data_IF_738494821432
#
_entry.id   IF_738494821432
#
_cell.length_a   1.000
_cell.length_b   1.000
_cell.length_c   1.000
_cell.angle_alpha   90.00
_cell.angle_beta   90.00
_cell.angle_gamma   90.00
#
_symmetry.space_group_name_H-M   'P 1'
#
loop_
_entity.id
_entity.type
_entity.pdbx_description
1 polymer ?
#
# COMPACT_ATOMS: atom_id res chain seq x y z
N UNK A 1 -3.39 -16.27 13.44
CA UNK A 1 -3.03 -14.25 12.67
C UNK A 1 -1.78 -14.76 12.03
N UNK A 2 -1.50 -14.02 11.09
CA UNK A 2 -0.20 -13.90 10.30
C UNK A 2 0.99 -13.50 11.00
N UNK A 3 2.10 -14.31 12.10
CA UNK A 3 3.12 -13.27 12.72
C UNK A 3 4.59 -13.89 12.03
N UNK A 4 5.34 -12.90 11.81
CA UNK A 4 6.70 -12.58 11.41
C UNK A 4 7.44 -11.96 12.00
N UNK A 5 8.20 -12.82 12.91
CA UNK A 5 9.41 -12.80 13.99
C UNK A 5 8.90 -12.05 15.33
N UNK A 6 7.40 -12.19 15.39
CA UNK A 6 6.20 -12.34 16.72
C UNK A 6 5.34 -10.58 16.31
N UNK A 7 5.58 -10.52 15.58
CA UNK A 7 5.10 -8.91 14.75
C UNK A 7 3.42 -9.45 14.29
N UNK A 8 2.44 -8.93 14.71
CA UNK A 8 0.73 -9.18 14.24
C UNK A 8 1.08 -8.58 12.59
N UNK A 9 1.84 -9.10 11.35
CA UNK A 9 1.69 -8.06 9.92
C UNK A 9 0.39 -7.52 9.84
N UNK A 10 -0.71 -8.82 9.98
CA UNK A 10 -2.10 -7.97 9.43
C UNK A 10 -2.40 -6.82 9.96
N UNK A 11 -2.35 -6.66 11.73
CA UNK A 11 -2.91 -5.43 12.43
C UNK A 11 -1.71 -4.21 12.15
N UNK A 12 -0.71 -4.46 11.46
CA UNK A 12 0.73 -3.44 11.56
C UNK A 12 0.08 -2.69 10.12
N UNK A 13 -0.29 -3.75 9.47
CA UNK A 13 -0.88 -2.83 7.67
C UNK A 13 -1.94 -2.16 8.09
N UNK A 14 -3.14 -3.32 8.54
CA UNK A 14 -4.41 -2.38 8.41
C UNK A 14 -4.53 -0.94 9.36
N UNK A 15 -3.66 -0.60 10.46
CA UNK A 15 -3.69 0.18 11.16
C UNK A 15 -2.20 1.32 10.82
N UNK A 16 -1.52 0.91 9.96
CA UNK A 16 -0.87 2.16 9.29
C UNK A 16 -1.54 2.55 7.86
N UNK A 17 -2.39 1.63 7.42
CA UNK A 17 -3.40 1.98 6.29
C UNK A 17 -4.82 3.14 6.84
N UNK A 18 -5.14 2.11 7.91
CA UNK A 18 -6.42 2.53 8.39
C UNK A 18 -5.88 5.04 8.97
N UNK A 19 -4.64 4.76 9.66
CA UNK A 19 -3.89 5.73 10.10
C UNK A 19 -3.43 7.01 9.03
N UNK A 20 -2.60 6.51 8.10
CA UNK A 20 -2.96 7.27 6.98
C UNK A 20 -3.74 7.52 6.35
N UNK A 21 -5.14 6.92 5.49
CA UNK A 21 -6.40 7.74 5.22
C UNK A 21 -7.43 8.64 6.05
N UNK A 22 -6.70 8.16 7.19
CA UNK A 22 -8.23 9.30 8.11
C UNK A 22 -7.19 10.59 8.28
N UNK A 23 -5.61 10.73 8.43
CA UNK A 23 -4.61 11.98 8.33
C UNK A 23 -4.79 12.67 6.76
N UNK A 24 -4.81 11.76 5.49
CA UNK A 24 -4.00 12.41 4.52
C UNK A 24 -5.20 12.19 3.37
N UNK A 25 -6.51 11.34 3.84
CA UNK A 25 -7.48 11.55 2.60
C UNK A 25 -8.79 11.19 3.13
N UNK A 26 -9.51 11.71 4.42
CA UNK A 26 -10.29 11.49 5.26
C UNK A 26 -11.53 10.53 4.86
N UNK A 27 -10.91 9.36 4.65
CA UNK A 27 -11.66 8.49 4.69
C UNK A 27 -11.74 6.96 4.77
N UNK A 28 -12.64 6.63 5.64
CA UNK A 28 -12.19 5.35 6.64
C UNK A 28 -12.11 3.88 6.10
N UNK A 29 -11.09 3.72 6.18
CA UNK A 29 -10.71 2.16 5.60
C UNK A 29 -11.87 1.04 6.20
N UNK A 30 -11.85 -0.11 5.53
CA UNK A 30 -12.66 -1.12 5.98
C UNK A 30 -12.20 -2.46 5.61
N UNK A 31 -11.94 -3.17 6.35
CA UNK A 31 -11.75 -4.57 5.90
C UNK A 31 -12.89 -5.19 4.98
N UNK A 32 -12.67 -6.02 3.54
CA UNK A 32 -13.35 -6.41 3.05
C UNK A 32 -13.20 -8.10 2.85
N UNK A 33 -13.80 -9.03 2.42
CA UNK A 33 -13.78 -10.59 1.86
C UNK A 33 -12.76 -10.69 0.92
N UNK A 34 -11.53 -11.56 1.01
CA UNK A 34 -11.15 -11.63 0.32
C UNK A 34 -11.39 -12.21 -1.32
N UNK A 35 -10.81 -11.53 -2.38
CA UNK A 35 -11.27 -11.99 -3.80
C UNK A 35 -10.02 -11.62 -4.39
N UNK A 36 -10.15 -11.97 -5.96
CA UNK A 36 -9.24 -12.40 -6.39
C UNK A 36 -9.06 -10.98 -7.09
N UNK A 37 -7.65 -10.69 -6.90
CA UNK A 37 -6.92 -9.19 -7.46
C UNK A 37 -7.53 -8.91 -8.64
N UNK A 38 -7.32 -9.41 -9.75
CA UNK A 38 -8.02 -8.97 -10.84
C UNK A 38 -9.72 -8.06 -10.69
N UNK A 39 -10.55 -9.26 -10.41
CA UNK A 39 -11.30 -9.07 -9.90
C UNK A 39 -12.31 -8.05 -9.28
N UNK A 40 -11.05 -7.80 -8.29
CA UNK A 40 -11.43 -6.90 -7.03
C UNK A 40 -11.27 -5.21 -7.83
N UNK A 41 -10.13 -4.96 -7.92
CA UNK A 41 -9.84 -4.15 -8.18
C UNK A 41 -10.12 -3.32 -10.08
N UNK A 42 -10.53 -4.25 -10.64
CA UNK A 42 -10.80 -3.77 -12.06
C UNK A 42 -9.33 -4.52 -13.34
N UNK A 43 -9.65 -4.38 -14.23
CA UNK A 43 -8.77 -4.67 -15.20
C UNK A 43 -7.61 -3.70 -15.21
N UNK A 44 -7.74 -2.16 -15.39
CA UNK A 44 -6.86 -1.50 -14.94
C UNK A 44 -6.59 -1.21 -13.45
N UNK A 45 -4.90 -0.98 -12.93
CA UNK A 45 -4.53 -0.37 -12.10
C UNK A 45 -3.48 0.45 -11.81
N UNK A 46 -3.49 0.95 -10.86
CA UNK A 46 -2.23 1.93 -10.99
C UNK A 46 -1.58 1.34 -8.84
N UNK A 47 -0.41 1.14 -9.31
CA UNK A 47 0.11 -0.29 -7.95
C UNK A 47 1.41 0.97 -7.28
N UNK A 48 1.07 1.50 -6.77
CA UNK A 48 2.06 2.10 -5.58
C UNK A 48 3.18 1.47 -5.12
N UNK A 49 4.33 1.68 -4.79
CA UNK A 49 5.44 0.30 -4.83
C UNK A 49 6.28 1.21 -3.45
N UNK A 50 6.51 0.48 -2.37
CA UNK A 50 8.12 1.04 -1.47
C UNK A 50 9.04 -0.23 -1.28
N UNK A 51 9.85 -0.35 -1.35
CA UNK A 51 10.79 -1.31 -1.04
C UNK A 51 11.09 -1.10 0.33
N UNK A 52 11.24 -2.09 1.17
CA UNK A 52 12.52 -2.10 2.50
C UNK A 52 13.28 -2.81 2.48
N UNK A 53 14.27 -2.41 3.18
CA UNK A 53 15.73 -3.68 3.46
C UNK A 53 16.24 -3.24 5.21
N UNK A 54 16.68 -4.37 5.50
CA UNK A 54 17.16 -4.55 6.79
C UNK A 54 17.27 -6.42 7.59
N UNK A 55 16.57 -5.72 8.99
CA UNK A 55 16.89 -7.35 9.24
C UNK A 55 14.92 -7.70 8.60
N UNK A 56 13.87 -7.27 8.16
CA UNK A 56 13.30 -7.43 7.41
C UNK A 56 13.28 -6.88 6.01
N UNK A 57 12.83 -7.83 5.13
CA UNK A 57 13.15 -7.31 3.77
C UNK A 57 12.08 -7.75 2.67
N UNK A 58 11.54 -6.39 2.11
CA UNK A 58 10.22 -6.68 1.68
C UNK A 58 9.65 -5.53 0.40
N UNK A 59 8.78 -5.55 0.18
CA UNK A 59 8.12 -5.01 -0.61
C UNK A 59 6.67 -4.42 -0.30
N UNK A 60 6.03 -3.23 -0.54
CA UNK A 60 4.85 -2.65 0.40
C UNK A 60 4.33 -2.61 -1.84
N UNK A 61 2.74 -2.83 -1.61
CA UNK A 61 2.16 -2.52 -2.97
C UNK A 61 0.62 -2.48 -2.37
N UNK A 62 0.38 -1.34 -3.08
CA UNK A 62 -1.09 -0.50 -2.62
C UNK A 62 -1.71 -0.59 -4.41
N UNK A 63 -2.36 -1.07 -4.65
CA UNK A 63 -3.36 -1.24 -5.35
C UNK A 63 -4.51 -0.52 -5.55
N UNK A 64 -4.43 0.55 -6.39
CA UNK A 64 -5.49 1.62 -6.70
C UNK A 64 -6.52 1.25 -8.33
N UNK A 65 -7.97 1.97 -8.45
CA UNK A 65 -8.72 1.55 -9.61
C UNK A 65 -7.91 3.30 -9.97
N UNK A 66 -8.01 3.46 -11.37
CA UNK A 66 -7.53 5.02 -11.80
C UNK A 66 -8.60 5.82 -11.51
N UNK A 67 -9.99 5.70 -11.24
CA UNK A 67 -10.17 6.65 -10.69
C UNK A 67 -10.65 6.76 -9.34
N UNK A 68 -10.33 5.94 -8.53
CA UNK A 68 -9.66 5.87 -6.97
C UNK A 68 -8.31 6.89 -6.39
N UNK A 69 -7.18 6.82 -7.56
CA UNK A 69 -6.45 7.46 -7.56
C UNK A 69 -6.81 8.77 -8.24
N UNK A 70 -7.23 9.43 -8.72
CA UNK A 70 -7.99 10.48 -9.21
C UNK A 70 -8.84 11.50 -7.58
N UNK A 71 -9.44 10.44 -7.10
CA UNK A 71 -10.12 10.90 -6.10
C UNK A 71 -9.11 10.97 -4.79
N UNK A 72 -8.47 9.93 -4.40
CA UNK A 72 -7.03 10.54 -3.30
C UNK A 72 -6.32 11.58 -3.74
N UNK A 73 -5.97 11.95 -4.94
CA UNK A 73 -5.05 13.16 -4.87
C UNK A 73 -6.14 14.68 -5.25
N UNK A 74 -7.15 14.42 -5.86
CA UNK A 74 -7.91 15.86 -5.34
C UNK A 74 -7.89 15.60 -3.93
N UNK A 75 -8.09 14.78 -3.24
CA UNK A 75 -8.41 15.48 -1.98
C UNK A 75 -7.01 15.46 -1.04
N UNK A 76 -6.11 15.15 -1.62
CA UNK A 76 -4.43 15.43 -1.02
C UNK A 76 -3.73 16.89 -1.61
N UNK A 77 -4.79 17.52 -2.66
CA UNK A 77 -4.39 18.45 -3.58
C UNK A 77 -5.28 19.74 -2.85
N UNK A 78 -6.85 19.12 -2.00
CA UNK A 78 -7.56 20.07 -2.09
C UNK A 78 -8.15 20.23 -3.04
N UNK A 79 -8.44 19.63 -4.62
CA UNK A 79 -9.01 20.08 -5.56
C UNK A 79 -10.11 19.54 -5.69
N UNK A 80 -11.03 19.78 -7.00
CA UNK A 80 -12.37 18.99 -7.16
C UNK A 80 -11.51 18.02 -8.27
N UNK A 81 -12.31 16.79 -7.90
CA UNK A 81 -11.64 15.32 -9.19
C UNK A 81 -11.67 16.03 -10.68
N UNK A 82 -12.60 16.11 -11.22
CA UNK A 82 -12.66 17.03 -12.45
C UNK A 82 -11.40 18.16 -12.73
N UNK A 83 -10.74 18.76 -11.52
CA UNK A 83 -9.51 19.42 -11.90
C UNK A 83 -8.21 18.46 -11.99
N UNK A 84 -8.36 17.46 -11.70
CA UNK A 84 -6.73 16.73 -11.74
C UNK A 84 -6.77 16.30 -13.12
N UNK A 85 -6.37 16.75 -14.20
CA UNK A 85 -5.81 16.85 -15.34
C UNK A 85 -4.36 15.30 -15.43
N UNK A 86 -3.33 16.06 -14.94
CA UNK A 86 -1.69 15.86 -14.76
C UNK A 86 -1.61 14.44 -14.43
N UNK A 87 -1.14 13.48 -14.85
CA UNK A 87 -0.65 11.95 -14.31
C UNK A 87 0.11 12.43 -13.22
N UNK A 88 1.23 13.19 -13.06
CA UNK A 88 2.34 13.61 -12.33
C UNK A 88 1.40 13.62 -10.87
N UNK A 89 1.04 14.54 -11.07
CA UNK A 89 0.41 14.85 -9.76
C UNK A 89 -0.90 13.44 -8.79
N UNK A 90 -1.27 12.80 -10.00
CA UNK A 90 -1.92 11.49 -9.75
C UNK A 90 -0.40 10.91 -8.65
N UNK A 91 0.76 10.73 -9.56
CA UNK A 91 1.64 9.46 -9.54
C UNK A 91 2.35 10.23 -8.19
N UNK A 92 2.44 10.97 -7.79
CA UNK A 92 3.05 11.88 -6.73
C UNK A 92 1.98 11.93 -5.33
N UNK A 93 0.84 12.34 -5.73
CA UNK A 93 0.28 12.10 -4.19
C UNK A 93 -0.04 10.73 -3.83
N UNK A 94 -0.26 9.47 -4.39
CA UNK A 94 -0.33 8.04 -4.45
C UNK A 94 1.20 7.57 -3.74
N UNK A 95 2.71 8.56 -4.50
CA UNK A 95 3.78 8.35 -4.24
C UNK A 95 3.67 8.57 -2.72
N UNK A 96 3.86 9.92 -2.66
CA UNK A 96 3.26 9.92 -1.25
C UNK A 96 2.86 9.35 0.23
N UNK A 97 1.34 8.96 -0.58
CA UNK A 97 0.22 7.93 0.33
C UNK A 97 1.20 6.73 0.87
N UNK A 98 1.73 6.05 -0.32
CA UNK A 98 2.47 4.83 0.14
C UNK A 98 3.89 5.03 0.80
N UNK A 99 4.35 5.73 0.32
CA UNK A 99 5.38 6.68 1.57
C UNK A 99 5.64 6.44 3.27
N UNK A 100 3.69 7.36 3.22
CA UNK A 100 3.34 7.09 4.59
C UNK A 100 3.14 6.28 5.27
N UNK A 101 2.56 5.20 4.68
CA UNK A 101 2.17 3.98 4.91
C UNK A 101 3.44 3.24 5.55
N UNK A 102 4.46 3.48 4.40
CA UNK A 102 5.41 2.52 4.24
C UNK A 102 6.26 3.09 6.00
N UNK A 103 6.30 4.59 5.79
CA UNK A 103 6.98 5.00 6.94
C UNK A 103 6.69 4.52 8.51
N UNK A 104 5.25 4.46 7.94
CA UNK A 104 4.55 3.99 9.73
C UNK A 104 4.76 2.24 9.93
N UNK A 105 4.93 1.62 8.98
CA UNK A 105 5.23 0.24 8.93
C UNK A 105 6.61 -0.09 9.13
N UNK A 106 7.97 0.87 8.62
CA UNK A 106 8.84 1.06 9.29
C UNK A 106 9.40 1.37 10.80
N UNK A 107 8.34 1.98 11.48
CA UNK A 107 8.01 2.34 12.64
C UNK A 107 7.58 0.90 13.38
N UNK A 108 6.36 0.38 12.71
CA UNK A 108 5.71 -0.62 13.76
C UNK A 108 6.98 -2.25 13.85
N UNK A 109 7.78 -1.95 13.01
CA UNK A 109 8.86 -3.01 12.53
C UNK A 109 9.75 -2.76 13.32
N UNK A 110 10.25 -1.46 13.45
CA UNK A 110 11.58 -1.16 14.15
C UNK A 110 11.70 -1.39 15.82
N UNK A 111 10.20 -0.70 16.23
CA UNK A 111 10.08 -0.80 17.70
C UNK A 111 10.56 -2.84 18.36
N UNK A 112 9.91 -3.71 17.80
CA UNK A 112 10.35 -4.97 17.97
C UNK A 112 11.93 -5.25 17.84
N UNK A 113 12.55 -4.49 17.22
CA UNK A 113 13.96 -4.63 17.10
C UNK A 113 13.66 -5.17 15.74
N UNK A 114 13.63 -4.79 14.30
CA UNK A 114 13.73 -5.14 13.35
C UNK A 114 13.83 -3.94 12.59
N UNK A 115 15.09 -3.37 12.59
CA UNK A 115 15.20 -1.40 11.99
C UNK A 115 14.83 -2.20 10.37
N UNK A 116 14.20 -1.26 9.53
CA UNK A 116 14.69 -1.30 8.09
C UNK A 116 14.67 -0.12 7.53
N UNK A 117 15.19 0.68 6.42
CA UNK A 117 15.49 1.76 5.28
C UNK A 117 14.32 1.19 4.33
N UNK A 118 13.97 2.71 3.75
CA UNK A 118 12.86 2.44 3.02
C UNK A 118 12.96 3.20 1.25
N UNK A 119 12.91 2.15 0.45
CA UNK A 119 13.09 2.66 -1.09
C UNK A 119 12.39 4.52 -1.41
N UNK A 120 12.73 4.88 -2.03
CA UNK A 120 11.64 5.66 -2.78
C UNK A 120 10.25 5.12 -3.33
N UNK A 121 9.40 5.62 -3.20
CA UNK A 121 7.86 5.25 -3.60
C UNK A 121 8.28 5.27 -5.61
N UNK A 122 7.57 4.07 -6.26
CA UNK A 122 7.29 3.81 -7.50
C UNK A 122 5.63 3.77 -8.03
N UNK A 123 5.69 4.46 -8.90
CA UNK A 123 4.10 4.22 -9.38
C UNK A 123 4.19 3.51 -10.91
N UNK A 124 3.23 2.13 -10.71
CA UNK A 124 3.03 1.40 -12.00
C UNK A 124 1.58 1.29 -12.63
N UNK A 125 1.71 1.95 -13.83
CA UNK A 125 0.23 1.81 -14.10
C UNK A 125 0.37 0.91 -15.36
N UNK A 126 -0.95 -0.04 -15.22
CA UNK A 126 -1.19 -1.07 -16.35
C UNK A 126 -2.24 -2.46 -16.06
N UNK A 127 -2.89 -2.41 -17.33
CA UNK A 127 -3.71 -3.63 -17.25
C UNK A 127 -3.28 -4.56 -17.20
N UNK A 128 -2.53 -5.18 -16.65
CA UNK A 128 -1.46 -6.88 -16.12
C UNK A 128 -0.42 -6.56 -15.31
N UNK A 129 -0.65 -6.24 -13.85
CA UNK A 129 0.80 -5.69 -12.87
C UNK A 129 0.72 -7.20 -12.20
N UNK A 130 1.78 -8.07 -12.69
CA UNK A 130 1.72 -9.16 -12.27
C UNK A 130 3.38 -8.92 -11.06
N UNK A 131 3.63 -8.98 -9.76
CA UNK A 131 4.38 -8.58 -9.09
C UNK A 131 5.06 -9.85 -8.72
N UNK A 132 6.05 -10.38 -8.75
CA UNK A 132 6.92 -11.21 -8.31
C UNK A 132 7.65 -10.94 -7.68
N UNK A 133 7.93 -11.66 -6.38
CA UNK A 133 8.51 -11.47 -5.02
C UNK A 133 9.78 -12.03 -5.73
N UNK A 134 11.03 -11.13 -4.64
CA UNK A 134 12.12 -12.18 -3.73
C UNK A 134 11.92 -13.68 -3.61
N UNK A 135 12.68 -14.17 -4.16
CA UNK A 135 13.04 -15.80 -3.41
C UNK A 135 12.78 -16.25 -2.31
N UNK A 136 11.69 -16.31 -1.67
CA UNK A 136 11.51 -16.89 -0.40
C UNK A 136 10.77 -15.34 0.59
N UNK A 137 10.11 -14.64 0.05
CA UNK A 137 9.34 -13.55 0.68
C UNK A 137 7.46 -14.30 0.74
N UNK A 138 7.25 -14.07 2.04
CA UNK A 138 5.81 -14.48 2.20
C UNK A 138 4.76 -13.59 1.66
N UNK A 139 3.94 -13.47 0.70
CA UNK A 139 2.49 -12.26 0.30
C UNK A 139 1.67 -12.90 1.89
N UNK A 140 1.33 -11.41 1.99
CA UNK A 140 0.31 -10.74 2.36
C UNK A 140 -0.87 -10.09 1.57
N UNK A 141 -1.57 -10.63 1.63
CA UNK A 141 -3.15 -9.47 0.82
C UNK A 141 -3.81 -9.46 1.71
N UNK A 142 -4.22 -8.20 1.91
CA UNK A 142 -5.69 -7.46 2.33
C UNK A 142 -6.40 -6.91 1.38
N UNK A 143 -7.93 -7.17 1.51
CA UNK A 143 -8.57 -6.69 1.11
C UNK A 143 -10.02 -5.38 1.34
N UNK A 144 -9.58 -4.12 1.22
CA UNK A 144 -9.81 -2.66 1.89
C UNK A 144 -10.76 -2.47 1.28
N UNK A 145 -11.48 -1.41 1.91
CA UNK A 145 -12.10 -0.19 0.78
C UNK A 145 -12.47 1.00 1.86
N UNK A 146 -12.08 1.84 0.92
CA UNK A 146 -12.32 3.24 1.43
C UNK A 146 -14.01 3.53 0.81
N UNK A 147 -14.91 3.93 2.17
CA UNK A 147 -16.46 3.81 1.14
C UNK A 147 -16.40 2.76 0.12
N UNK A 148 -16.98 3.04 -1.03
CA UNK A 148 -17.17 2.51 -2.09
C UNK A 148 -15.97 1.80 -3.05
N UNK A 149 -14.81 2.22 -2.66
CA UNK A 149 -13.49 1.97 -3.95
C UNK A 149 -12.81 0.86 -2.90
N UNK A 150 -12.30 -0.15 -3.61
CA UNK A 150 -11.80 -0.76 -3.40
C UNK A 150 -10.14 -0.74 -3.55
N UNK A 151 -9.23 -1.33 -2.39
CA UNK A 151 -7.81 -1.10 -1.85
C UNK A 151 -7.79 -2.26 -1.71
N UNK A 152 -6.17 -2.77 -2.54
CA UNK A 152 -5.92 -3.70 -2.24
C UNK A 152 -4.35 -3.89 -1.45
N UNK A 153 -3.91 -4.53 -0.57
CA UNK A 153 -2.70 -3.94 -0.01
C UNK A 153 -2.11 -5.36 -0.10
N UNK A 154 -0.94 -5.38 -0.96
CA UNK A 154 0.26 -6.73 -0.78
C UNK A 154 1.12 -5.78 -0.02
N UNK A 155 1.92 -7.02 1.13
CA UNK A 155 3.18 -7.46 1.54
C UNK A 155 3.75 -8.01 1.01
N UNK A 156 4.87 -8.26 0.77
CA UNK A 156 5.81 -9.48 0.32
C UNK A 156 6.71 -8.99 1.44
N UNK A 157 7.10 -10.52 2.41
CA UNK A 157 7.92 -9.96 3.44
C UNK A 157 9.06 -11.08 3.50
N UNK A 158 10.22 -11.02 4.09
CA UNK A 158 11.24 -11.87 4.58
C UNK A 158 11.87 -11.85 5.69
N UNK A 159 12.34 -12.41 6.42
CA UNK A 159 13.08 -12.05 7.71
C UNK A 159 14.34 -12.84 6.79
N UNK A 160 15.65 -11.85 7.32
CA UNK A 160 17.14 -12.17 7.25
C UNK A 160 17.55 -12.76 8.49
N UNK A 161 17.18 -13.86 8.39
CA UNK A 161 18.61 -14.56 9.61
C UNK A 161 19.40 -14.67 9.87
N UNK A 162 20.20 -13.95 10.11
CA UNK A 162 21.92 -14.20 10.54
C UNK A 162 22.15 -15.59 10.86
#
# INVERSE_FOLDING_TARGET
MAHVAGISIKDSVISAVTEAFDTMVSLPIRERDKGETGSFIGPERLVGTVGFAGQLQGLLCLHFSPPFAQEITATMLGMEVADVEEFEDINDAIGELTNIIAGDLKTRFSRPGFPCSLSIPSITRGTRVEIESVSGAERYCFFLSAGNNPLLVELYIRSTST
#
